data_IF_529366507023
#
_entry.id   IF_529366507023
#
_cell.length_a   1.000
_cell.length_b   1.000
_cell.length_c   1.000
_cell.angle_alpha   90.00
_cell.angle_beta   90.00
_cell.angle_gamma   90.00
#
_symmetry.space_group_name_H-M   'P 1'
#
loop_
_entity.id
_entity.type
_entity.pdbx_description
1 polymer ?
#
# COMPACT_ATOMS: atom_id res chain seq x y z
N UNK A 1 11.66 6.75 -14.56
CA UNK A 1 11.10 6.12 -13.39
C UNK A 1 11.49 7.14 -12.12
N UNK A 2 10.27 7.33 -11.07
CA UNK A 2 10.18 8.96 -10.12
C UNK A 2 10.05 7.86 -8.54
N UNK A 3 11.72 8.42 -7.96
CA UNK A 3 11.32 7.58 -6.69
C UNK A 3 11.62 8.25 -5.80
N UNK A 4 10.28 8.12 -4.90
CA UNK A 4 9.86 9.22 -3.45
C UNK A 4 10.77 8.82 -2.11
N UNK A 5 10.69 9.42 -1.40
CA UNK A 5 10.85 9.39 0.39
C UNK A 5 9.12 9.11 0.61
N UNK A 6 9.17 8.22 1.29
CA UNK A 6 7.57 7.05 2.33
C UNK A 6 7.28 8.06 3.01
N UNK A 7 7.53 9.09 3.49
CA UNK A 7 6.68 10.23 5.25
C UNK A 7 6.62 10.86 4.36
N UNK A 8 5.37 10.80 3.88
CA UNK A 8 4.32 12.13 3.77
C UNK A 8 4.13 13.04 4.67
N UNK A 9 4.07 12.72 5.60
CA UNK A 9 3.36 13.96 6.79
C UNK A 9 4.84 14.34 7.06
N UNK A 10 5.78 13.82 7.13
CA UNK A 10 7.35 14.60 7.45
C UNK A 10 7.67 15.67 6.37
N UNK A 11 7.34 15.23 4.54
CA UNK A 11 7.66 15.60 3.35
C UNK A 11 6.69 17.19 3.63
N UNK A 12 5.68 16.47 4.18
CA UNK A 12 4.32 17.78 4.25
C UNK A 12 4.70 18.75 4.94
N UNK A 13 5.23 18.46 6.82
CA UNK A 13 6.05 19.43 7.32
C UNK A 13 7.34 20.27 7.07
N UNK A 14 8.22 19.27 6.15
CA UNK A 14 9.43 20.29 5.71
C UNK A 14 8.85 21.19 5.12
N UNK A 15 8.24 20.79 3.62
CA UNK A 15 7.73 21.90 2.80
C UNK A 15 6.89 22.93 3.06
N UNK A 16 6.08 22.86 4.32
CA UNK A 16 5.65 23.64 5.15
C UNK A 16 6.57 24.91 6.06
N UNK A 17 8.32 24.01 6.13
CA UNK A 17 9.15 25.01 7.30
C UNK A 17 9.80 25.93 5.90
N UNK A 18 10.11 26.69 6.79
CA UNK A 18 11.10 28.22 6.07
C UNK A 18 12.16 27.79 5.19
N UNK A 19 13.10 26.92 6.33
CA UNK A 19 14.51 26.94 6.27
C UNK A 19 15.23 25.73 5.91
N UNK A 20 14.08 24.61 5.85
CA UNK A 20 14.33 23.23 5.95
C UNK A 20 14.58 22.43 4.99
N UNK A 21 15.28 21.91 4.48
CA UNK A 21 15.36 21.03 2.95
C UNK A 21 15.61 19.51 2.97
N UNK A 22 14.89 19.08 1.90
CA UNK A 22 14.69 17.97 1.50
C UNK A 22 14.61 16.85 0.40
N UNK A 23 15.02 16.22 0.09
CA UNK A 23 15.41 15.35 -1.18
C UNK A 23 13.39 15.27 -1.35
N UNK A 24 12.81 15.27 -2.49
CA UNK A 24 11.59 15.21 -2.24
C UNK A 24 11.40 13.63 -3.41
N UNK A 25 11.89 13.83 -4.88
CA UNK A 25 12.28 12.57 -5.53
C UNK A 25 13.47 12.71 -6.41
N UNK A 26 13.33 11.40 -6.82
CA UNK A 26 15.13 11.21 -7.92
C UNK A 26 14.87 10.47 -8.80
N UNK A 27 14.74 11.10 -10.16
CA UNK A 27 14.65 10.38 -11.71
C UNK A 27 16.21 10.32 -11.79
N UNK A 28 16.31 8.57 -12.84
CA UNK A 28 17.26 8.60 -13.57
C UNK A 28 17.33 8.76 -14.64
N UNK A 29 18.07 10.14 -15.51
CA UNK A 29 17.99 9.75 -17.03
C UNK A 29 18.39 8.75 -17.97
N UNK A 30 17.49 7.96 -18.48
CA UNK A 30 17.46 6.94 -19.72
C UNK A 30 17.19 7.37 -20.68
N UNK A 31 16.03 7.02 -21.49
CA UNK A 31 15.27 7.50 -22.58
C UNK A 31 15.34 8.69 -22.88
N UNK A 32 15.12 9.40 -22.11
CA UNK A 32 14.90 10.91 -22.21
C UNK A 32 16.00 11.67 -22.19
N UNK A 33 17.43 10.65 -22.09
CA UNK A 33 18.65 11.67 -22.20
C UNK A 33 18.60 11.87 -23.99
N UNK A 34 19.15 13.20 -24.51
CA UNK A 34 19.41 13.82 -25.49
C UNK A 34 20.56 12.78 -26.64
N UNK A 35 20.70 13.26 -27.62
CA UNK A 35 21.50 12.44 -28.27
C UNK A 35 22.93 12.80 -27.51
N UNK A 36 23.74 11.77 -27.50
CA UNK A 36 25.19 11.51 -27.16
C UNK A 36 25.84 12.19 -25.65
N UNK A 37 24.41 11.68 -24.75
CA UNK A 37 24.69 12.04 -23.17
C UNK A 37 24.40 10.52 -22.80
N UNK A 38 25.61 10.15 -21.75
CA UNK A 38 25.39 9.03 -21.46
C UNK A 38 24.11 8.63 -20.37
N UNK A 39 23.88 7.40 -21.07
CA UNK A 39 22.36 6.83 -20.70
C UNK A 39 22.25 6.23 -19.28
N UNK A 40 21.76 6.48 -18.02
CA UNK A 40 21.80 5.83 -16.73
C UNK A 40 22.80 6.39 -16.37
N UNK A 41 23.21 7.17 -16.56
CA UNK A 41 24.10 8.33 -15.73
C UNK A 41 24.09 9.39 -14.82
N UNK A 42 22.77 10.46 -15.36
CA UNK A 42 22.44 11.40 -14.69
C UNK A 42 21.48 10.73 -14.11
N UNK A 43 21.36 11.81 -12.31
CA UNK A 43 20.34 11.39 -11.65
C UNK A 43 20.02 13.12 -11.48
N UNK A 44 18.49 12.91 -11.35
CA UNK A 44 17.93 14.00 -10.87
C UNK A 44 17.12 14.62 -9.86
N UNK A 45 18.06 14.51 -9.11
CA UNK A 45 17.81 15.16 -7.48
C UNK A 45 16.71 16.06 -7.19
N UNK A 46 15.67 15.96 -7.04
CA UNK A 46 14.85 17.18 -6.82
C UNK A 46 14.30 17.65 -5.34
N UNK A 47 14.90 18.47 -5.05
CA UNK A 47 14.37 19.12 -3.54
C UNK A 47 13.57 19.54 -3.27
N UNK A 48 12.91 19.92 -1.81
CA UNK A 48 11.88 20.53 -1.84
C UNK A 48 11.91 22.11 -1.52
N UNK A 49 13.02 22.37 -1.45
CA UNK A 49 14.02 24.17 -1.68
C UNK A 49 14.71 24.40 -2.21
N UNK A 50 15.32 24.93 -2.68
CA UNK A 50 16.15 25.50 -3.81
C UNK A 50 17.35 25.06 -3.58
N UNK A 51 18.59 24.22 -4.33
CA UNK A 51 19.48 24.20 -4.36
C UNK A 51 20.76 24.58 -3.35
N UNK A 52 21.14 24.58 -2.10
CA UNK A 52 22.08 25.18 -1.28
C UNK A 52 23.02 25.38 -2.05
N UNK A 53 23.39 27.01 -1.86
CA UNK A 53 24.73 27.60 -2.76
C UNK A 53 25.86 26.79 -2.18
N UNK A 54 27.04 26.61 -2.71
CA UNK A 54 27.97 25.77 -2.29
C UNK A 54 28.43 24.28 -1.58
N UNK A 55 27.20 23.54 -2.40
CA UNK A 55 26.66 22.06 -2.31
C UNK A 55 28.17 21.62 -3.43
N UNK A 56 29.10 20.32 -2.74
CA UNK A 56 30.24 19.99 -3.20
C UNK A 56 30.18 18.43 -3.72
N UNK A 57 31.09 18.22 -4.70
CA UNK A 57 30.57 16.56 -5.28
C UNK A 57 30.81 15.83 -4.21
N UNK A 58 31.37 15.74 -2.97
CA UNK A 58 32.02 15.16 -1.77
C UNK A 58 30.69 14.96 -0.94
N UNK A 59 29.95 15.71 -0.59
CA UNK A 59 28.64 15.95 -0.14
C UNK A 59 27.61 14.69 -1.08
N UNK A 60 28.06 14.48 -1.57
CA UNK A 60 26.89 13.68 -2.71
C UNK A 60 27.46 12.07 -2.55
N UNK A 61 26.87 11.14 -1.70
CA UNK A 61 27.95 9.82 -1.73
C UNK A 61 26.58 8.78 -1.79
N UNK A 62 26.83 8.07 -2.83
CA UNK A 62 25.85 6.81 -3.52
C UNK A 62 26.52 5.99 -3.01
N UNK A 63 26.09 4.58 -2.27
CA UNK A 63 25.97 3.58 -1.20
C UNK A 63 25.42 2.09 -1.86
N UNK A 64 25.73 1.52 -1.84
CA UNK A 64 24.74 0.21 -2.46
C UNK A 64 25.35 -0.79 -3.39
N UNK A 65 24.67 -0.86 -4.11
CA UNK A 65 24.99 -2.44 -5.57
C UNK A 65 25.64 -3.49 -4.69
N UNK A 66 25.60 -4.57 -5.66
CA UNK A 66 26.23 -5.83 -5.45
C UNK A 66 27.25 -6.60 -6.18
N UNK A 67 27.27 -5.75 -7.40
CA UNK A 67 28.17 -6.21 -8.31
C UNK A 67 29.37 -4.70 -8.52
N UNK A 68 28.38 -3.85 -8.85
CA UNK A 68 29.20 -2.50 -8.77
C UNK A 68 28.71 -1.49 -7.73
N UNK A 69 29.39 -1.64 -6.61
CA UNK A 69 29.64 -1.28 -5.60
C UNK A 69 29.87 0.20 -5.17
N UNK A 70 31.01 0.76 -6.23
CA UNK A 70 31.72 1.96 -6.32
C UNK A 70 31.29 2.87 -7.02
N UNK A 71 31.00 3.80 -6.95
CA UNK A 71 30.28 4.63 -7.83
C UNK A 71 30.63 6.04 -7.80
N UNK A 72 31.43 6.58 -8.72
CA UNK A 72 31.95 8.13 -8.12
C UNK A 72 31.29 9.02 -8.52
N UNK A 73 30.96 10.41 -8.35
CA UNK A 73 30.54 11.65 -8.91
C UNK A 73 31.64 12.20 -9.42
N UNK A 74 31.46 12.44 -10.86
CA UNK A 74 32.54 13.06 -11.93
C UNK A 74 31.77 14.63 -11.87
N UNK A 75 30.77 14.99 -11.70
CA UNK A 75 30.31 16.43 -11.67
C UNK A 75 29.11 16.72 -10.58
N UNK A 76 28.44 17.40 -10.39
CA UNK A 76 27.38 18.19 -9.80
C UNK A 76 27.18 19.40 -10.04
N UNK A 77 25.42 19.70 -10.47
CA UNK A 77 25.50 21.22 -10.80
C UNK A 77 23.84 21.40 -10.16
N UNK A 78 23.49 22.55 -10.69
CA UNK A 78 22.34 22.90 -10.22
C UNK A 78 21.38 23.12 -11.69
N UNK A 79 20.29 22.56 -12.25
CA UNK A 79 19.27 22.29 -13.01
C UNK A 79 19.35 23.91 -13.87
N UNK A 80 19.47 25.13 -13.37
CA UNK A 80 19.04 26.55 -13.74
C UNK A 80 20.56 27.49 -14.24
N UNK A 81 21.71 26.00 -14.04
CA UNK A 81 22.44 27.14 -14.21
C UNK A 81 23.67 25.45 -14.49
N UNK A 82 23.45 24.45 -15.67
CA UNK A 82 24.00 23.53 -15.78
C UNK A 82 24.99 23.43 -15.80
N UNK A 83 26.29 22.41 -15.31
CA UNK A 83 27.49 22.77 -15.53
C UNK A 83 28.15 22.41 -17.49
N UNK A 84 29.41 22.92 -16.85
CA UNK A 84 30.16 23.44 -18.48
C UNK A 84 30.27 22.45 -19.12
N UNK A 85 30.75 20.77 -17.84
CA UNK A 85 30.78 19.52 -18.77
C UNK A 85 29.59 18.94 -19.16
N UNK A 86 28.37 19.26 -18.98
CA UNK A 86 27.22 18.99 -19.54
C UNK A 86 27.42 19.35 -20.80
N UNK A 87 26.85 18.69 -22.12
CA UNK A 87 27.11 18.92 -23.50
C UNK A 87 25.79 20.44 -23.83
N UNK A 88 25.58 20.66 -24.42
CA UNK A 88 24.58 21.99 -25.17
C UNK A 88 22.72 21.51 -25.20
N UNK A 89 23.12 19.95 -26.04
CA UNK A 89 21.65 19.70 -25.78
C UNK A 89 21.04 19.10 -24.18
N UNK A 90 21.83 18.63 -23.18
CA UNK A 90 21.81 18.51 -21.88
C UNK A 90 20.91 19.74 -21.16
N UNK A 91 22.20 20.98 -21.31
CA UNK A 91 21.47 22.06 -21.10
C UNK A 91 20.74 22.77 -21.56
N UNK A 92 20.36 22.49 -22.65
CA UNK A 92 18.81 23.07 -23.10
C UNK A 92 17.65 22.19 -22.04
N UNK A 93 17.98 20.84 -22.08
CA UNK A 93 17.00 20.14 -21.17
C UNK A 93 16.90 20.48 -19.97
N UNK A 94 18.17 20.82 -19.22
CA UNK A 94 17.90 21.05 -17.73
C UNK A 94 17.51 22.28 -17.36
N UNK A 95 17.65 23.46 -17.95
CA UNK A 95 17.20 24.49 -17.81
C UNK A 95 15.55 24.50 -18.15
N UNK A 96 15.00 23.87 -19.08
CA UNK A 96 14.03 23.75 -19.06
C UNK A 96 12.84 22.91 -18.36
N UNK A 97 13.32 22.23 -17.43
CA UNK A 97 12.80 21.41 -15.88
C UNK A 97 12.36 22.65 -15.39
N UNK A 98 11.02 22.23 -14.93
CA UNK A 98 9.88 22.72 -14.04
C UNK A 98 11.13 22.88 -12.52
N UNK A 99 11.06 24.20 -12.29
CA UNK A 99 11.65 24.79 -10.84
C UNK A 99 13.11 24.08 -10.76
N UNK A 100 13.80 24.12 -11.85
CA UNK A 100 15.36 24.02 -12.14
C UNK A 100 16.37 24.45 -11.15
N UNK A 101 15.79 25.38 -10.16
CA UNK A 101 16.64 26.11 -9.09
C UNK A 101 16.60 24.93 -7.58
N UNK A 102 15.22 23.77 -8.20
CA UNK A 102 15.05 22.64 -6.97
C UNK A 102 15.59 21.75 -7.65
N UNK A 103 16.54 21.21 -8.20
CA UNK A 103 17.37 20.18 -9.10
C UNK A 103 18.82 19.91 -9.23
N UNK A 104 19.12 19.37 -8.09
CA UNK A 104 20.54 18.94 -8.21
C UNK A 104 20.65 17.78 -9.59
N UNK A 105 21.70 17.93 -10.59
CA UNK A 105 21.82 17.02 -11.23
C UNK A 105 22.80 16.26 -11.05
N UNK A 106 23.50 15.11 -10.68
CA UNK A 106 24.12 14.42 -10.53
C UNK A 106 24.75 13.88 -11.49
N UNK A 107 26.20 13.69 -12.12
CA UNK A 107 26.42 12.61 -12.98
C UNK A 107 27.14 12.00 -11.99
N UNK A 108 27.43 10.54 -12.39
CA UNK A 108 28.37 9.25 -12.35
C UNK A 108 29.16 8.64 -13.25
N UNK A 109 30.21 8.44 -12.87
CA UNK A 109 31.43 7.50 -13.58
C UNK A 109 30.62 5.92 -14.34
N UNK A 110 29.90 5.83 -13.70
CA UNK A 110 29.36 4.49 -14.24
C UNK A 110 27.60 4.35 -14.16
N UNK A 111 26.70 3.59 -14.55
CA UNK A 111 25.58 2.97 -14.65
C UNK A 111 24.77 2.29 -13.60
N UNK A 112 25.77 1.94 -12.34
CA UNK A 112 26.21 0.87 -11.63
C UNK A 112 25.09 -0.45 -12.40
N UNK A 113 24.31 -1.42 -11.76
CA UNK A 113 23.67 -2.61 -11.74
C UNK A 113 22.30 -2.53 -11.40
N UNK A 114 21.53 -3.64 -11.38
CA UNK A 114 20.20 -3.92 -11.39
C UNK A 114 19.87 -3.65 -9.58
N UNK A 115 20.77 -3.51 -9.28
CA UNK A 115 20.76 -3.98 -7.19
C UNK A 115 20.28 -2.43 -6.77
N UNK A 116 19.83 -2.34 -5.31
CA UNK A 116 19.58 -1.00 -4.85
C UNK A 116 20.26 -0.01 -4.37
N UNK A 117 20.56 1.16 -5.04
CA UNK A 117 21.62 1.79 -4.51
C UNK A 117 21.20 3.15 -3.43
N UNK A 118 21.93 3.80 -2.71
CA UNK A 118 21.32 4.81 -1.32
C UNK A 118 22.01 6.27 -1.87
N UNK A 119 21.23 7.37 -2.29
CA UNK A 119 22.08 8.64 -2.35
C UNK A 119 21.94 9.17 -1.27
N UNK A 120 22.75 10.26 -0.65
CA UNK A 120 22.95 10.08 0.47
C UNK A 120 23.60 12.08 0.36
N UNK A 121 23.35 13.01 0.86
CA UNK A 121 23.46 14.12 0.98
C UNK A 121 24.51 14.40 2.45
N UNK A 122 25.12 14.16 2.47
CA UNK A 122 25.93 14.63 3.99
C UNK A 122 27.36 16.00 3.78
N UNK A 123 27.43 15.93 4.94
CA UNK A 123 28.40 17.42 5.06
C UNK A 123 29.84 16.67 5.09
N UNK A 124 30.19 15.28 5.61
CA UNK A 124 31.47 14.68 5.51
C UNK A 124 31.08 12.95 5.56
N UNK A 125 31.69 12.62 3.97
CA UNK A 125 31.63 11.21 3.25
C UNK A 125 32.15 10.33 4.06
N UNK A 126 33.01 10.52 5.67
CA UNK A 126 33.13 9.66 6.87
C UNK A 126 32.09 8.96 7.58
N UNK A 127 31.21 10.26 8.25
CA UNK A 127 30.19 10.14 8.92
C UNK A 127 28.64 10.88 8.30
N UNK A 128 27.61 10.15 8.56
CA UNK A 128 26.68 10.06 7.98
C UNK A 128 25.54 11.27 8.75
N UNK A 129 26.44 12.74 8.90
CA UNK A 129 25.63 13.45 9.23
C UNK A 129 24.88 14.22 8.13
N UNK A 130 23.78 14.48 8.26
CA UNK A 130 23.08 15.07 7.14
C UNK A 130 23.81 16.76 6.92
N UNK A 131 23.18 17.40 5.49
CA UNK A 131 23.72 18.67 5.84
C UNK A 131 22.97 20.06 6.47
N UNK A 132 24.09 21.35 6.88
CA UNK A 132 22.74 21.96 7.44
C UNK A 132 21.90 22.33 7.07
N UNK A 133 20.46 22.48 7.79
CA UNK A 133 19.39 22.94 7.22
C UNK A 133 18.25 22.04 6.46
N UNK A 134 19.22 20.62 6.63
CA UNK A 134 18.43 19.61 5.85
C UNK A 134 18.10 18.42 6.43
N UNK A 135 16.47 18.20 6.54
CA UNK A 135 15.66 17.03 7.26
C UNK A 135 16.97 15.79 7.37
N UNK A 136 17.03 15.01 8.14
CA UNK A 136 17.64 13.88 8.62
C UNK A 136 17.18 12.62 7.64
N UNK A 137 15.74 12.54 7.96
CA UNK A 137 14.66 11.73 7.19
C UNK A 137 14.80 11.65 5.19
N UNK A 138 14.58 12.82 5.29
CA UNK A 138 14.82 13.33 3.68
C UNK A 138 16.18 13.70 3.10
N UNK A 139 16.84 13.13 3.70
CA UNK A 139 18.62 13.38 3.29
C UNK A 139 19.18 12.42 2.61
N UNK A 140 18.26 11.42 2.56
CA UNK A 140 18.76 9.51 2.02
C UNK A 140 17.69 9.60 1.12
N UNK A 141 17.71 9.03 -0.24
CA UNK A 141 16.96 8.36 -1.38
C UNK A 141 17.02 7.02 -1.57
N UNK A 142 16.18 6.12 -2.05
CA UNK A 142 16.94 4.57 -2.21
C UNK A 142 16.37 4.81 -3.91
N UNK A 143 17.10 4.31 -4.59
CA UNK A 143 17.06 4.32 -6.15
C UNK A 143 17.35 3.07 -6.98
N UNK A 144 17.20 3.02 -8.29
CA UNK A 144 18.13 1.92 -9.02
C UNK A 144 18.61 2.33 -10.24
N UNK A 145 19.55 2.46 -11.33
CA UNK A 145 20.07 2.93 -12.27
C UNK A 145 19.41 2.08 -13.27
N UNK A 146 18.86 0.79 -12.94
CA UNK A 146 17.82 0.22 -14.18
C UNK A 146 16.58 0.48 -14.16
N UNK A 147 15.92 1.37 -14.71
CA UNK A 147 14.42 1.90 -14.07
C UNK A 147 13.74 1.64 -15.70
N UNK A 148 14.17 0.96 -17.12
CA UNK A 148 13.40 1.03 -17.94
C UNK A 148 13.70 -0.43 -18.96
N UNK A 149 14.84 -1.17 -17.92
CA UNK A 149 14.76 -2.56 -18.74
C UNK A 149 13.45 -2.72 -18.18
N UNK A 150 13.03 -3.88 -19.38
CA UNK A 150 11.86 -4.40 -19.45
C UNK A 150 12.34 -5.97 -18.54
N UNK A 151 11.64 -6.05 -17.22
CA UNK A 151 12.22 -7.52 -16.85
C UNK A 151 11.12 -8.39 -16.92
N UNK A 152 11.71 -9.58 -16.93
CA UNK A 152 11.10 -10.97 -17.61
C UNK A 152 10.77 -11.53 -16.16
N UNK A 153 10.97 -10.96 -15.34
CA UNK A 153 10.80 -11.25 -13.83
C UNK A 153 9.08 -10.44 -13.19
N UNK A 154 8.55 -11.35 -12.92
CA UNK A 154 7.39 -10.51 -12.49
C UNK A 154 7.56 -9.85 -11.29
N UNK A 155 7.18 -8.55 -11.50
CA UNK A 155 7.53 -7.27 -10.32
C UNK A 155 6.44 -7.53 -9.53
N UNK A 156 7.83 -7.96 -8.01
CA UNK A 156 7.02 -7.89 -7.03
C UNK A 156 6.61 -6.04 -6.69
N UNK A 157 5.38 -5.78 -6.76
CA UNK A 157 5.14 -4.71 -6.08
C UNK A 157 5.95 -4.18 -5.22
N UNK A 158 6.83 -3.10 -5.73
CA UNK A 158 7.42 -2.07 -4.31
C UNK A 158 6.25 -2.23 -3.49
N UNK A 159 6.41 -2.50 -1.98
CA UNK A 159 5.58 -2.02 -1.15
C UNK A 159 5.71 -0.43 -0.89
N UNK A 160 4.19 0.04 -1.36
CA UNK A 160 3.83 1.11 -1.63
C UNK A 160 3.93 1.92 -0.23
N UNK A 161 3.89 3.27 -0.07
CA UNK A 161 3.39 3.67 1.48
C UNK A 161 2.30 3.29 1.58
N UNK A 162 2.66 2.84 3.10
CA UNK A 162 1.37 2.20 3.58
C UNK A 162 0.40 3.02 3.39
N UNK A 163 -0.46 3.54 2.99
CA UNK A 163 -1.75 4.26 3.23
C UNK A 163 -2.30 3.27 4.67
N UNK A 164 -2.64 4.87 6.02
CA UNK A 164 -3.14 4.02 6.84
C UNK A 164 -4.59 2.92 7.16
N UNK A 165 -4.59 2.29 7.68
CA UNK A 165 -5.46 0.91 7.59
C UNK A 165 -6.65 2.02 8.03
N UNK A 166 -8.08 1.61 7.08
CA UNK A 166 -8.82 2.31 7.10
C UNK A 166 -9.62 1.52 8.62
N UNK A 167 -10.43 2.08 9.13
CA UNK A 167 -10.79 1.77 10.76
C UNK A 167 -11.77 0.41 10.47
N UNK A 168 -11.56 -0.44 10.56
CA UNK A 168 -12.38 -1.64 10.43
C UNK A 168 -13.82 -1.24 11.32
N UNK A 169 -14.99 -1.18 10.15
CA UNK A 169 -16.29 -1.09 10.97
C UNK A 169 -16.60 -2.08 12.17
N UNK A 170 -17.47 -1.56 13.29
CA UNK A 170 -17.62 -2.03 14.09
C UNK A 170 -18.84 -3.34 13.81
N UNK A 171 -18.51 -4.76 13.91
CA UNK A 171 -19.04 -5.79 13.28
C UNK A 171 -20.18 -6.03 14.60
N UNK A 172 -21.39 -6.38 14.80
CA UNK A 172 -21.97 -6.69 16.23
C UNK A 172 -21.80 -8.05 15.30
N UNK A 173 -21.64 -9.00 15.69
CA UNK A 173 -21.55 -10.75 15.26
C UNK A 173 -22.61 -11.55 15.98
N UNK A 174 -23.12 -10.87 16.96
CA UNK A 174 -24.64 -11.37 17.86
C UNK A 174 -25.74 -11.34 17.49
N UNK A 175 -25.82 -10.61 16.27
CA UNK A 175 -26.97 -9.54 15.08
C UNK A 175 -27.62 -10.71 14.60
N UNK A 176 -28.72 -11.56 14.79
CA UNK A 176 -28.83 -12.48 14.36
C UNK A 176 -30.62 -12.15 14.18
N UNK A 177 -31.54 -11.60 14.75
CA UNK A 177 -32.74 -11.13 15.20
C UNK A 177 -33.11 -9.88 14.05
N UNK A 178 -34.25 -9.57 13.86
CA UNK A 178 -35.32 -8.60 12.69
C UNK A 178 -34.53 -7.29 13.16
N UNK A 179 -34.72 -7.12 14.82
CA UNK A 179 -34.43 -5.25 15.57
C UNK A 179 -32.96 -5.11 15.00
N UNK A 180 -32.00 -6.16 15.62
CA UNK A 180 -30.40 -6.00 15.40
C UNK A 180 -30.52 -6.09 14.31
N UNK A 181 -30.73 -7.00 13.18
CA UNK A 181 -30.42 -6.70 11.91
C UNK A 181 -30.62 -5.43 11.17
N UNK A 182 -31.85 -4.82 11.50
CA UNK A 182 -32.13 -3.45 11.24
C UNK A 182 -31.54 -2.10 11.77
N UNK A 183 -31.42 -2.03 12.54
CA UNK A 183 -29.89 -1.76 13.43
C UNK A 183 -29.21 -1.18 12.83
N UNK A 184 -27.89 -2.27 12.81
CA UNK A 184 -27.02 -2.53 11.82
C UNK A 184 -26.97 -1.95 10.55
N UNK A 185 -28.05 -2.20 9.77
CA UNK A 185 -27.96 -1.70 8.65
C UNK A 185 -28.09 -0.05 8.64
N UNK A 186 -29.35 0.31 9.55
CA UNK A 186 -29.37 1.41 9.49
C UNK A 186 -28.43 2.36 10.34
N UNK A 187 -27.56 1.90 10.93
CA UNK A 187 -26.19 2.46 11.85
C UNK A 187 -25.22 2.48 10.28
N UNK A 188 -25.01 1.54 9.67
CA UNK A 188 -24.04 1.61 8.62
C UNK A 188 -24.72 2.44 6.85
N UNK A 189 -25.86 2.39 6.91
CA UNK A 189 -26.63 3.66 6.02
C UNK A 189 -26.32 4.78 6.50
N UNK A 190 -26.52 5.19 7.57
CA UNK A 190 -26.26 6.78 8.15
C UNK A 190 -24.81 7.19 8.39
N UNK A 191 -23.74 6.15 8.29
CA UNK A 191 -22.40 6.15 8.27
C UNK A 191 -21.89 6.79 6.33
N UNK A 192 -22.79 5.80 5.79
CA UNK A 192 -22.22 5.80 3.91
C UNK A 192 -23.20 7.25 3.91
N UNK A 193 -24.35 7.37 4.07
CA UNK A 193 -24.92 8.54 3.57
C UNK A 193 -25.18 9.93 4.67
N UNK A 194 -24.50 10.72 5.20
CA UNK A 194 -24.24 12.00 6.13
C UNK A 194 -25.81 12.66 6.00
N UNK A 195 -26.13 12.88 4.52
CA UNK A 195 -26.74 13.37 4.35
C UNK A 195 -28.36 13.25 4.70
N UNK A 196 -28.55 11.93 4.45
CA UNK A 196 -29.67 11.45 4.69
C UNK A 196 -30.23 11.47 6.57
N UNK A 197 -31.67 11.66 6.78
CA UNK A 197 -31.86 12.21 7.81
C UNK A 197 -33.31 12.19 8.09
N UNK A 198 -34.39 11.14 7.13
CA UNK A 198 -35.55 10.64 7.03
C UNK A 198 -35.54 9.22 7.66
N UNK A 199 -36.06 9.05 8.34
CA UNK A 199 -36.34 7.64 9.49
C UNK A 199 -37.87 7.52 8.78
N UNK A 200 -38.58 8.08 8.82
CA UNK A 200 -40.02 7.60 8.24
C UNK A 200 -40.13 6.42 7.52
N UNK A 201 -41.21 5.39 8.07
CA UNK A 201 -41.26 4.41 7.14
C UNK A 201 -41.58 4.37 5.86
N UNK A 202 -41.99 5.67 5.35
CA UNK A 202 -41.76 5.58 3.68
C UNK A 202 -40.73 5.89 3.02
N UNK A 203 -39.69 5.91 3.72
CA UNK A 203 -38.78 6.58 3.10
C UNK A 203 -37.99 4.95 2.55
N UNK A 204 -37.44 5.30 1.39
CA UNK A 204 -37.01 3.80 0.35
C UNK A 204 -35.84 3.71 1.41
N UNK A 205 -34.85 3.99 1.74
CA UNK A 205 -33.61 3.61 2.80
C UNK A 205 -34.12 2.48 3.83
N UNK A 206 -34.99 2.77 4.67
CA UNK A 206 -35.54 2.61 5.90
C UNK A 206 -36.53 1.02 5.22
N UNK A 207 -37.02 1.39 4.39
CA UNK A 207 -38.32 0.00 3.67
C UNK A 207 -37.25 -0.51 3.31
N UNK A 208 -35.72 -0.41 2.65
CA UNK A 208 -34.98 -1.61 2.04
C UNK A 208 -33.93 -1.96 3.12
N UNK A 209 -34.23 -1.44 4.22
CA UNK A 209 -33.27 -1.79 5.22
C UNK A 209 -34.20 -2.92 6.20
N UNK A 210 -35.45 -2.41 6.24
CA UNK A 210 -36.20 -3.34 6.88
C UNK A 210 -36.44 -4.60 6.30
N UNK A 211 -36.80 -4.81 5.11
CA UNK A 211 -36.85 -5.90 4.12
C UNK A 211 -35.29 -6.86 4.48
N UNK A 212 -34.38 -6.48 4.09
CA UNK A 212 -32.86 -6.89 4.54
C UNK A 212 -32.85 -7.30 5.70
N UNK A 213 -33.49 -7.07 6.54
CA UNK A 213 -33.13 -7.38 8.04
C UNK A 213 -34.45 -7.89 8.20
N UNK A 214 -35.43 -8.69 7.57
CA UNK A 214 -36.55 -9.55 7.27
C UNK A 214 -36.19 -10.78 6.69
N UNK A 215 -35.13 -10.63 5.21
CA UNK A 215 -34.97 -11.70 4.96
C UNK A 215 -34.09 -12.37 5.91
N UNK A 216 -33.32 -11.57 6.56
CA UNK A 216 -32.03 -11.77 6.84
C UNK A 216 -32.08 -12.98 8.33
N UNK A 217 -33.17 -12.15 9.37
CA UNK A 217 -33.91 -13.21 10.27
C UNK A 217 -34.29 -14.11 9.50
N UNK A 218 -35.40 -14.57 8.86
CA UNK A 218 -35.02 -16.04 8.49
C UNK A 218 -34.27 -17.01 7.73
N UNK A 219 -33.15 -15.95 7.31
CA UNK A 219 -31.75 -16.44 7.06
C UNK A 219 -31.29 -17.36 8.13
N UNK A 220 -31.02 -16.77 9.03
CA UNK A 220 -30.55 -16.64 10.48
C UNK A 220 -31.32 -18.18 11.28
N UNK A 221 -32.60 -18.12 11.06
CA UNK A 221 -33.44 -19.02 11.52
C UNK A 221 -33.32 -20.45 11.37
N UNK A 222 -32.99 -20.45 9.71
CA UNK A 222 -32.54 -21.75 9.05
C UNK A 222 -30.81 -22.12 9.08
N UNK A 223 -30.33 -21.04 9.45
CA UNK A 223 -29.10 -21.41 9.48
C UNK A 223 -28.63 -22.18 11.06
N UNK A 224 -29.62 -21.88 12.05
CA UNK A 224 -29.71 -22.42 13.50
C UNK A 224 -30.19 -23.63 13.45
N UNK A 225 -31.61 -24.00 12.68
CA UNK A 225 -32.05 -25.22 12.03
C UNK A 225 -31.27 -26.43 11.84
N UNK A 226 -29.78 -25.88 10.67
CA UNK A 226 -29.04 -26.97 10.19
C UNK A 226 -27.95 -26.48 10.83
N UNK A 227 -27.49 -25.80 11.71
CA UNK A 227 -26.84 -26.01 12.94
C UNK A 227 -27.13 -26.71 13.74
N UNK A 228 -28.54 -26.61 14.45
CA UNK A 228 -28.50 -27.49 15.45
C UNK A 228 -28.73 -29.34 14.98
N UNK A 229 -28.98 -29.61 13.25
CA UNK A 229 -28.80 -30.86 13.18
C UNK A 229 -27.36 -31.26 12.71
N UNK A 230 -26.25 -30.05 12.62
CA UNK A 230 -24.91 -30.54 12.13
C UNK A 230 -24.31 -31.61 13.11
N UNK A 231 -24.48 -31.61 14.43
CA UNK A 231 -23.89 -32.21 15.05
C UNK A 231 -24.54 -33.31 15.95
N UNK A 232 -23.98 -34.90 15.90
CA UNK A 232 -25.08 -35.85 16.54
C UNK A 232 -25.63 -35.55 18.04
N UNK A 233 -25.05 -34.81 18.56
CA UNK A 233 -25.50 -34.64 20.31
C UNK A 233 -26.19 -33.43 20.20
N UNK A 234 -26.38 -32.45 19.23
CA UNK A 234 -27.41 -31.16 18.97
C UNK A 234 -28.56 -31.90 18.64
N UNK A 235 -28.36 -33.02 17.15
CA UNK A 235 -29.37 -33.35 16.00
C UNK A 235 -30.47 -33.75 16.85
N UNK A 236 -31.88 -33.00 16.11
CA UNK A 236 -33.01 -33.65 16.76
C UNK A 236 -33.86 -34.43 15.70
N UNK A 237 -33.74 -34.30 14.63
CA UNK A 237 -34.40 -35.15 13.43
C UNK A 237 -33.47 -36.38 13.44
N UNK A 238 -34.02 -37.20 13.70
CA UNK A 238 -33.50 -38.97 13.54
C UNK A 238 -32.97 -39.52 12.15
N UNK A 239 -33.40 -38.80 10.50
CA UNK A 239 -32.43 -38.74 9.99
C UNK A 239 -31.24 -38.57 9.89
N UNK A 240 -30.83 -37.16 10.58
CA UNK A 240 -29.74 -36.46 10.96
C UNK A 240 -29.09 -37.55 11.82
N UNK A 241 -29.69 -37.67 12.98
CA UNK A 241 -28.79 -38.78 13.68
C UNK A 241 -28.28 -39.93 13.03
N UNK A 242 -29.26 -40.45 12.25
CA UNK A 242 -28.72 -42.16 11.62
C UNK A 242 -27.83 -41.78 10.37
N UNK A 243 -27.69 -40.54 10.03
CA UNK A 243 -26.98 -40.09 9.17
C UNK A 243 -25.31 -39.79 9.63
N UNK A 244 -25.05 -39.20 10.75
CA UNK A 244 -24.25 -39.04 11.94
C UNK A 244 -23.81 -40.30 12.42
N UNK A 245 -24.43 -41.60 12.20
CA UNK A 245 -24.16 -42.53 13.68
C UNK A 245 -23.73 -43.69 12.36
N UNK A 246 -23.64 -43.32 11.19
CA UNK A 246 -23.37 -44.16 10.08
C UNK A 246 -21.82 -43.82 9.79
N UNK A 247 -21.46 -42.44 10.15
CA UNK A 247 -19.89 -42.00 9.71
C UNK A 247 -18.92 -42.88 10.88
N UNK A 248 -19.52 -43.77 12.33
CA UNK A 248 -18.87 -44.14 13.01
C UNK A 248 -19.51 -45.40 12.95
N UNK A 249 -19.98 -45.70 11.59
CA UNK A 249 -20.18 -47.55 11.32
C UNK A 249 -21.34 -48.08 12.73
N UNK A 250 -22.02 -47.06 13.36
CA UNK A 250 -23.23 -47.57 13.90
C UNK A 250 -24.65 -47.18 13.47
N UNK A 251 -25.01 -48.69 13.02
CA UNK A 251 -26.77 -48.73 12.33
C UNK A 251 -27.73 -48.53 13.65
N UNK A 252 -28.45 -47.37 13.69
CA UNK A 252 -29.42 -46.97 14.43
C UNK A 252 -30.62 -47.92 13.69
N UNK A 253 -31.46 -49.10 14.98
CA UNK A 253 -32.07 -49.87 14.76
C UNK A 253 -33.46 -48.73 13.93
N UNK A 254 -34.60 -49.19 13.77
CA UNK A 254 -35.64 -48.51 13.13
C UNK A 254 -36.71 -49.13 14.19
N UNK A 255 -37.15 -48.60 14.77
CA UNK A 255 -37.99 -49.00 15.84
C UNK A 255 -39.26 -50.38 15.40
N UNK A 256 -38.92 -51.41 15.60
CA UNK A 256 -40.12 -52.35 15.07
C UNK A 256 -41.68 -51.85 15.55
N UNK A 257 -42.59 -51.53 15.00
CA UNK A 257 -44.08 -52.08 15.56
C UNK A 257 -43.88 -53.21 15.87
N UNK A 258 -44.39 -53.59 17.02
CA UNK A 258 -45.22 -55.08 17.65
C UNK A 258 -45.89 -55.46 16.41
N UNK A 259 -45.69 -56.63 16.08
CA UNK A 259 -46.30 -57.59 15.19
C UNK A 259 -47.72 -58.26 15.92
N UNK A 260 -48.78 -57.66 15.43
CA UNK A 260 -49.75 -58.24 16.55
C UNK A 260 -49.92 -59.80 16.47
N UNK A 261 -49.39 -60.66 17.48
CA UNK A 261 -49.50 -61.61 17.34
C UNK A 261 -48.85 -62.63 18.00
N UNK A 262 -48.34 -62.72 19.31
CA UNK A 262 -48.09 -63.67 20.01
C UNK A 262 -48.76 -63.59 21.40
N UNK A 263 -49.75 -64.46 20.94
CA UNK A 263 -50.20 -65.08 22.44
C UNK A 263 -49.62 -66.55 22.82
N UNK A 264 -49.04 -66.74 23.89
CA UNK A 264 -48.47 -67.87 24.47
C UNK A 264 -49.37 -68.79 24.46
N UNK A 265 -49.00 -69.91 24.30
CA UNK A 265 -49.74 -71.24 25.39
C UNK A 265 -48.36 -71.80 25.33
#
# INVERSE_FOLDING_TARGET
MIFHCCDQNRRAAVDAHATLNGIDWLEVLDLDAPLGSPRQRTLLVRLLKPVPAGLTREQVVIEGGERVRRIEVQWIGVASAPPAQANAAEQALFSALPEADHVLLVRTDSAGDFSRYTLRLTQDPATPTPLPDFDPRLSEIEFRFKVECPSDFDCRTPPGCTEPAKPVPDINYLARDYESLRRLVIDRLARNMPGWRDRSPADLATTLAELIAYVGDLQHYQLDAVATEAYLHTARRRSSLRRHSLLVDYAVHEAATPAPGCTST
#
